data_IF_137556174629
#
_entry.id   IF_137556174629
#
_cell.length_a   1.000
_cell.length_b   1.000
_cell.length_c   1.000
_cell.angle_alpha   90.00
_cell.angle_beta   90.00
_cell.angle_gamma   90.00
#
_symmetry.space_group_name_H-M   'P 1'
#
loop_
_entity.id
_entity.type
_entity.pdbx_description
1 polymer ?
#
# COMPACT_ATOMS: atom_id res chain seq x y z
N UNK A 1 -6.72 40.84 16.06
CA UNK A 1 -7.44 41.73 15.93
C UNK A 1 -9.30 42.02 16.28
N UNK A 2 -9.68 40.71 16.16
CA UNK A 2 -10.97 40.09 16.20
C UNK A 2 -11.34 40.43 17.70
N UNK A 3 -10.35 39.79 18.91
CA UNK A 3 -10.68 39.93 20.06
C UNK A 3 -10.66 41.42 20.46
N UNK A 4 -9.85 42.46 20.31
CA UNK A 4 -9.81 44.04 20.57
C UNK A 4 -10.69 44.49 19.89
N UNK A 5 -11.88 44.03 18.29
CA UNK A 5 -13.19 44.38 18.21
C UNK A 5 -14.12 44.07 19.24
N UNK A 6 -13.99 42.93 19.93
CA UNK A 6 -15.39 42.52 20.75
C UNK A 6 -15.13 42.98 21.80
N UNK A 7 -13.73 43.68 22.30
CA UNK A 7 -13.42 44.69 23.72
C UNK A 7 -14.43 46.38 23.50
N UNK A 8 -13.57 46.35 22.33
CA UNK A 8 -14.16 47.71 21.52
C UNK A 8 -15.95 47.95 21.81
N UNK A 9 -16.55 47.22 20.95
CA UNK A 9 -17.95 47.01 20.96
C UNK A 9 -18.42 47.14 22.79
N UNK A 10 -18.02 46.40 23.28
CA UNK A 10 -18.89 46.12 25.14
C UNK A 10 -18.56 47.86 25.53
N UNK A 11 -18.04 48.69 25.07
CA UNK A 11 -18.50 50.17 25.52
C UNK A 11 -18.99 50.87 24.94
N UNK A 12 -19.46 50.46 23.40
CA UNK A 12 -20.58 51.36 22.41
C UNK A 12 -21.65 51.54 22.68
N UNK A 13 -22.55 52.55 22.99
CA UNK A 13 -23.68 52.64 22.95
C UNK A 13 -24.40 53.30 21.92
N UNK A 14 -25.46 52.65 21.26
CA UNK A 14 -26.34 53.38 20.30
C UNK A 14 -27.34 54.29 20.55
N UNK A 15 -27.88 55.24 20.08
CA UNK A 15 -28.22 56.42 20.28
C UNK A 15 -29.66 56.42 21.16
N UNK A 16 -30.33 54.98 20.75
CA UNK A 16 -31.56 54.21 21.70
C UNK A 16 -31.11 53.92 23.55
N UNK A 17 -29.99 53.80 24.04
CA UNK A 17 -29.36 53.48 24.79
C UNK A 17 -29.11 51.93 24.98
N UNK A 18 -29.41 50.88 23.93
CA UNK A 18 -28.51 49.87 23.73
C UNK A 18 -27.07 49.75 23.26
N UNK A 19 -26.90 48.54 24.27
CA UNK A 19 -25.19 48.12 23.73
C UNK A 19 -24.70 47.67 22.66
N UNK A 20 -23.77 47.80 22.04
CA UNK A 20 -23.45 47.29 20.56
C UNK A 20 -22.37 46.63 21.11
N UNK A 21 -23.23 44.99 20.66
CA UNK A 21 -22.55 43.98 20.69
C UNK A 21 -22.15 43.30 19.58
N UNK A 22 -20.77 43.48 18.74
CA UNK A 22 -20.43 43.10 17.43
C UNK A 22 -19.76 41.72 17.77
N UNK A 23 -20.43 40.72 17.31
CA UNK A 23 -20.39 39.43 17.38
C UNK A 23 -18.99 38.97 16.57
N UNK A 24 -17.74 39.35 16.43
CA UNK A 24 -17.09 38.97 15.47
C UNK A 24 -16.62 37.55 15.07
N UNK A 25 -17.31 36.72 13.97
CA UNK A 25 -16.96 35.19 14.18
C UNK A 25 -15.14 34.89 13.71
N UNK A 26 -14.83 34.28 14.72
CA UNK A 26 -13.35 34.25 14.84
C UNK A 26 -12.80 33.07 13.24
N UNK A 27 -13.59 33.12 12.19
CA UNK A 27 -13.67 32.33 10.97
C UNK A 27 -13.03 33.62 10.21
N UNK A 28 -11.67 32.89 9.17
CA UNK A 28 -11.43 33.90 8.44
C UNK A 28 -12.44 33.82 7.44
N UNK A 29 -13.02 34.63 6.45
CA UNK A 29 -13.97 34.80 5.54
C UNK A 29 -13.03 33.61 4.42
N UNK A 30 -14.61 32.84 3.51
CA UNK A 30 -13.63 32.10 2.55
C UNK A 30 -13.53 32.66 1.57
N UNK A 31 -12.80 33.00 0.69
CA UNK A 31 -12.17 33.79 -0.89
C UNK A 31 -13.66 33.31 -1.74
N UNK A 32 -14.17 33.75 -2.40
CA UNK A 32 -15.28 33.53 -3.20
C UNK A 32 -13.89 33.03 -4.58
N UNK A 33 -13.93 32.15 -4.82
CA UNK A 33 -13.63 31.76 -6.13
C UNK A 33 -14.49 32.14 -7.70
N UNK A 34 -14.34 33.50 -7.82
CA UNK A 34 -14.98 33.97 -9.19
C UNK A 34 -14.03 33.75 -10.69
N UNK A 35 -14.99 33.75 -11.67
CA UNK A 35 -14.24 33.88 -13.31
C UNK A 35 -12.90 34.79 -12.78
N UNK A 36 -13.43 35.97 -12.61
CA UNK A 36 -12.34 37.12 -12.40
C UNK A 36 -11.19 36.81 -11.82
N UNK A 37 -11.41 35.98 -10.49
CA UNK A 37 -10.01 35.81 -9.73
C UNK A 37 -9.12 34.72 -10.59
N UNK A 38 -9.82 33.51 -10.96
CA UNK A 38 -9.03 32.78 -12.00
C UNK A 38 -8.54 33.33 -13.14
N UNK A 39 -9.12 34.34 -13.82
CA UNK A 39 -8.21 35.00 -14.53
C UNK A 39 -7.05 36.02 -14.61
N UNK A 40 -7.37 36.60 -13.49
CA UNK A 40 -6.38 37.37 -12.61
C UNK A 40 -5.13 36.43 -11.51
N UNK A 41 -5.25 35.16 -11.41
CA UNK A 41 -4.43 34.18 -11.07
C UNK A 41 -3.76 33.46 -12.45
N UNK A 42 -4.26 33.42 -13.44
CA UNK A 42 -3.83 32.93 -14.74
C UNK A 42 -2.88 34.08 -15.35
N UNK A 43 -3.63 35.23 -15.11
CA UNK A 43 -2.02 36.65 -15.76
C UNK A 43 -1.04 36.57 -14.99
N UNK A 44 -1.08 36.63 -13.33
CA UNK A 44 0.16 36.51 -12.87
C UNK A 44 0.97 35.34 -12.93
N UNK A 45 0.23 34.20 -12.32
CA UNK A 45 1.41 32.81 -12.74
C UNK A 45 1.95 32.72 -13.78
N UNK A 46 1.28 32.95 -14.96
CA UNK A 46 2.04 33.36 -16.04
C UNK A 46 3.76 34.20 -16.51
N UNK A 47 3.08 35.14 -15.71
CA UNK A 47 4.26 35.96 -15.84
C UNK A 47 5.17 35.68 -14.50
N UNK A 48 5.33 34.76 -13.70
CA UNK A 48 5.71 33.87 -12.70
C UNK A 48 6.31 32.75 -13.16
N UNK A 49 6.09 32.73 -14.38
CA UNK A 49 6.85 31.15 -14.98
C UNK A 49 7.95 31.27 -15.40
N UNK A 50 8.93 30.22 -15.25
CA UNK A 50 10.36 30.56 -16.10
C UNK A 50 9.71 29.14 -16.65
N UNK A 51 9.68 29.41 -17.94
CA UNK A 51 9.96 28.21 -19.42
C UNK A 51 10.89 27.17 -19.23
N UNK A 52 12.21 28.18 -18.90
CA UNK A 52 13.77 27.16 -19.10
C UNK A 52 13.32 26.12 -17.83
N UNK A 53 13.26 26.55 -16.18
CA UNK A 53 13.11 25.35 -15.52
C UNK A 53 11.52 24.85 -15.40
N UNK A 54 10.91 24.88 -16.61
CA UNK A 54 9.11 24.24 -16.18
C UNK A 54 8.77 24.59 -14.84
N UNK A 55 9.41 25.91 -14.19
CA UNK A 55 8.85 26.17 -12.90
C UNK A 55 8.09 27.28 -12.18
N UNK A 56 6.77 27.15 -11.67
CA UNK A 56 6.04 28.23 -11.23
C UNK A 56 6.52 28.82 -9.64
N UNK A 57 6.80 30.49 -9.47
CA UNK A 57 6.81 31.21 -8.37
C UNK A 57 6.28 31.52 -7.99
N UNK A 58 4.99 30.95 -6.90
CA UNK A 58 4.25 31.96 -5.73
C UNK A 58 4.30 31.65 -5.12
N UNK A 59 6.16 32.54 -4.29
CA UNK A 59 6.31 33.15 -3.31
C UNK A 59 5.41 34.12 -2.80
N UNK A 60 4.92 34.49 -1.88
CA UNK A 60 4.27 35.63 -1.48
C UNK A 60 3.18 35.73 -2.74
N UNK A 61 1.98 34.91 -2.63
CA UNK A 61 1.16 35.27 -4.02
C UNK A 61 0.03 35.98 -3.43
N UNK A 62 -0.04 36.32 -2.09
CA UNK A 62 -0.75 37.13 -1.82
C UNK A 62 -0.34 38.70 -1.37
N UNK A 63 0.94 39.04 -1.96
CA UNK A 63 2.24 40.29 -1.83
C UNK A 63 1.71 40.87 -3.48
N UNK A 64 1.41 40.19 -4.66
CA UNK A 64 1.82 40.54 -5.98
C UNK A 64 0.96 42.17 -5.82
N UNK A 65 1.51 42.75 -6.55
CA UNK A 65 0.83 44.25 -7.25
C UNK A 65 -0.92 43.90 -7.72
N UNK A 66 -0.52 43.08 -8.75
CA UNK A 66 -1.72 42.77 -9.34
C UNK A 66 -2.88 42.15 -8.87
N UNK A 67 -2.59 41.16 -7.68
CA UNK A 67 -3.44 41.12 -6.12
C UNK A 67 -3.86 42.10 -5.28
N UNK A 68 -3.08 42.89 -5.39
CA UNK A 68 -3.33 43.80 -4.03
C UNK A 68 -4.70 44.11 -3.69
N UNK A 69 -5.22 44.38 -4.98
CA UNK A 69 -7.08 44.28 -5.32
C UNK A 69 -8.13 43.29 -4.97
N UNK A 70 -7.54 42.13 -5.19
CA UNK A 70 -8.43 40.95 -4.89
C UNK A 70 -7.27 40.07 -3.50
N UNK A 71 -8.03 39.56 -2.97
CA UNK A 71 -7.45 39.00 -1.75
C UNK A 71 -7.47 37.51 -2.45
N UNK A 72 -6.35 36.52 -2.41
CA UNK A 72 -5.76 35.29 -3.02
C UNK A 72 -5.07 34.66 -2.02
N UNK A 73 -5.81 34.32 -0.78
CA UNK A 73 -5.12 33.76 0.58
C UNK A 73 -4.75 32.11 -0.44
N UNK A 74 -3.69 31.99 -0.47
CA UNK A 74 -3.10 30.45 -1.20
C UNK A 74 -2.74 29.32 0.00
N UNK A 75 -3.26 29.93 1.21
CA UNK A 75 -3.98 28.83 2.60
C UNK A 75 -5.27 28.32 2.43
N UNK A 76 -6.29 29.11 1.90
CA UNK A 76 -7.55 28.53 1.76
C UNK A 76 -7.62 27.51 0.85
N UNK A 77 -7.95 26.08 1.24
CA UNK A 77 -8.11 25.20 0.29
C UNK A 77 -8.71 25.44 -1.02
N UNK A 78 -9.85 26.28 -1.32
CA UNK A 78 -10.59 26.70 -2.39
C UNK A 78 -9.80 27.18 -3.13
N UNK A 79 -9.22 28.33 -2.66
CA UNK A 79 -7.87 29.44 -3.74
C UNK A 79 -7.04 28.56 -4.12
N UNK A 80 -6.25 27.78 -3.02
CA UNK A 80 -5.41 26.77 -3.87
C UNK A 80 -5.62 25.53 -4.71
N UNK A 81 -6.74 25.41 -4.47
CA UNK A 81 -7.74 23.97 -5.37
C UNK A 81 -7.52 24.48 -6.87
N UNK A 82 -7.79 25.64 -6.66
CA UNK A 82 -8.22 26.67 -8.10
C UNK A 82 -6.87 27.01 -8.80
N UNK A 83 -6.11 27.63 -7.97
CA UNK A 83 -4.52 27.87 -8.36
C UNK A 83 -4.03 26.92 -9.21
N UNK A 84 -3.95 25.32 -8.56
CA UNK A 84 -3.29 23.68 -8.99
C UNK A 84 -3.86 23.47 -10.58
N UNK A 85 -5.43 23.88 -10.57
CA UNK A 85 -6.49 23.06 -11.75
C UNK A 85 -5.63 24.16 -12.79
N UNK A 86 -5.48 25.69 -12.52
CA UNK A 86 -4.74 26.22 -13.53
C UNK A 86 -3.48 26.01 -14.01
N UNK A 87 -2.79 25.62 -12.90
CA UNK A 87 -1.46 25.13 -13.59
C UNK A 87 -1.30 24.02 -13.88
N UNK A 88 -2.00 23.23 -13.80
CA UNK A 88 -2.04 22.05 -14.49
C UNK A 88 -2.61 21.78 -16.16
N UNK A 89 -3.85 22.48 -16.18
CA UNK A 89 -4.83 22.49 -17.66
C UNK A 89 -4.00 23.35 -18.34
N UNK A 90 -2.61 24.55 -17.75
CA UNK A 90 -2.05 25.24 -18.67
C UNK A 90 -0.55 24.38 -18.75
N UNK A 91 0.20 24.11 -18.35
CA UNK A 91 1.29 23.46 -17.78
C UNK A 91 0.57 22.13 -17.63
N UNK A 92 0.72 21.00 -18.03
CA UNK A 92 0.75 19.59 -17.62
C UNK A 92 2.21 18.96 -17.60
N UNK A 93 3.33 19.67 -17.99
CA UNK A 93 4.57 18.93 -17.54
C UNK A 93 5.64 19.86 -16.84
N UNK A 94 4.62 20.35 -15.38
CA UNK A 94 5.15 21.08 -14.47
C UNK A 94 6.61 19.98 -13.83
N UNK A 95 7.51 21.43 -13.88
CA UNK A 95 8.89 20.16 -13.48
C UNK A 95 8.65 20.66 -11.45
N UNK A 96 8.89 21.92 -11.63
CA UNK A 96 9.49 23.03 -10.20
C UNK A 96 7.94 23.87 -9.68
N UNK A 97 7.83 23.79 -8.42
CA UNK A 97 6.71 24.33 -7.78
C UNK A 97 7.17 25.22 -6.51
N UNK A 98 7.04 26.39 -6.40
CA UNK A 98 7.36 26.89 -5.22
C UNK A 98 6.25 28.23 -4.60
N UNK A 99 5.88 27.19 -3.51
CA UNK A 99 5.04 27.68 -2.72
C UNK A 99 5.51 28.22 -1.18
N UNK A 100 6.66 29.19 -1.43
CA UNK A 100 7.60 29.82 -0.06
C UNK A 100 6.45 30.80 0.26
N UNK A 101 6.51 31.04 1.91
CA UNK A 101 5.81 31.76 2.20
C UNK A 101 4.44 32.30 2.35
N UNK A 102 3.56 31.40 2.16
CA UNK A 102 2.10 31.63 1.59
C UNK A 102 1.11 31.38 2.92
N UNK A 103 1.84 31.71 4.33
CA UNK A 103 1.17 30.95 5.37
C UNK A 103 0.23 29.44 5.13
N UNK A 104 0.77 28.56 4.78
CA UNK A 104 -0.07 27.35 4.46
C UNK A 104 0.08 26.45 5.77
N UNK A 105 -1.24 26.08 6.50
CA UNK A 105 -1.12 25.45 7.64
C UNK A 105 -1.05 23.82 7.61
N UNK A 106 -1.74 23.43 6.27
CA UNK A 106 -2.51 22.27 6.51
C UNK A 106 -1.99 21.66 4.85
N UNK A 107 -1.35 20.97 4.60
CA UNK A 107 -1.09 20.79 2.85
C UNK A 107 -1.96 19.35 2.68
N UNK A 108 -2.20 18.63 3.88
CA UNK A 108 -3.06 17.17 3.77
C UNK A 108 -4.35 17.41 3.37
N UNK A 109 -5.21 18.45 3.44
CA UNK A 109 -6.48 18.20 3.52
C UNK A 109 -6.52 18.95 1.83
N UNK A 110 -5.73 19.91 1.67
CA UNK A 110 -5.49 20.55 0.10
C UNK A 110 -5.60 20.08 -0.95
N UNK A 111 -4.53 18.79 -0.39
CA UNK A 111 -4.00 17.77 -2.24
C UNK A 111 -4.93 16.36 -1.61
N UNK A 112 -5.63 16.21 -0.51
CA UNK A 112 -6.73 15.21 -0.61
C UNK A 112 -8.23 15.80 -1.61
N UNK A 113 -8.34 16.85 -1.61
CA UNK A 113 -9.61 17.02 -1.98
C UNK A 113 -9.55 16.93 -3.62
N UNK A 114 -8.35 16.43 -4.29
CA UNK A 114 -8.52 16.04 -5.92
C UNK A 114 -7.50 14.23 -5.92
N UNK A 115 -8.47 13.86 -6.74
CA UNK A 115 -8.16 12.11 -6.49
C UNK A 115 -6.97 11.65 -7.83
N UNK A 116 -6.46 13.14 -8.32
CA UNK A 116 -5.39 13.16 -9.21
C UNK A 116 -4.35 13.88 -8.35
N UNK A 117 -3.08 13.33 -8.51
CA UNK A 117 -1.94 13.41 -7.99
C UNK A 117 -1.07 14.01 -9.14
N UNK A 118 -0.73 15.06 -9.23
CA UNK A 118 0.21 15.76 -10.56
C UNK A 118 0.93 14.88 -11.08
N UNK A 119 1.77 13.29 -11.86
CA UNK A 119 2.22 12.74 -12.10
C UNK A 119 4.20 13.56 -12.50
N UNK A 120 4.43 14.64 -13.09
CA UNK A 120 5.56 15.24 -13.20
C UNK A 120 6.01 16.21 -11.95
N UNK A 121 5.60 16.13 -11.35
CA UNK A 121 6.42 17.47 -9.95
C UNK A 121 7.69 16.64 -9.61
N UNK A 122 8.52 17.54 -9.62
CA UNK A 122 9.77 16.99 -9.47
C UNK A 122 10.86 17.59 -8.16
N UNK A 123 10.57 19.29 -8.34
CA UNK A 123 11.04 19.70 -7.33
C UNK A 123 9.61 20.47 -6.61
N UNK A 124 9.81 20.61 -5.03
CA UNK A 124 8.60 21.38 -4.11
C UNK A 124 9.30 22.43 -3.24
N UNK A 125 8.93 23.49 -3.42
CA UNK A 125 9.50 24.42 -2.14
C UNK A 125 8.27 24.93 -1.49
N UNK A 126 8.53 24.26 -0.14
CA UNK A 126 7.62 25.00 0.79
C UNK A 126 8.24 25.63 2.54
N UNK A 127 9.47 26.71 2.34
CA UNK A 127 9.84 26.80 3.35
C UNK A 127 9.23 28.05 4.05
N UNK A 128 9.07 28.00 5.39
CA UNK A 128 8.36 29.05 6.10
C UNK A 128 7.27 29.14 5.82
N UNK A 129 6.41 27.87 5.23
CA UNK A 129 4.58 27.60 5.65
C UNK A 129 4.81 27.06 7.00
N UNK A 130 4.12 27.64 7.67
CA UNK A 130 3.52 27.19 8.93
C UNK A 130 3.03 25.27 9.44
N UNK A 131 3.13 24.88 7.81
CA UNK A 131 2.48 22.99 8.06
C UNK A 131 3.76 22.31 8.38
N UNK A 132 5.06 23.08 8.92
CA UNK A 132 5.86 22.44 9.57
C UNK A 132 6.53 22.70 11.20
N UNK A 133 5.62 23.73 11.68
CA UNK A 133 6.13 24.25 13.05
C UNK A 133 5.06 23.59 14.21
N UNK A 134 4.05 23.04 14.21
CA UNK A 134 3.69 22.27 15.53
C UNK A 134 3.56 21.00 15.09
N UNK A 135 4.26 20.45 15.94
CA UNK A 135 3.64 19.14 16.42
C UNK A 135 3.98 17.77 15.47
N UNK A 136 4.61 17.67 14.15
CA UNK A 136 4.80 16.91 13.27
C UNK A 136 5.85 16.19 12.98
N UNK A 137 6.72 14.97 13.19
CA UNK A 137 8.20 14.48 13.13
C UNK A 137 8.34 14.91 11.24
N UNK A 138 9.18 15.91 10.68
CA UNK A 138 9.30 16.28 9.51
C UNK A 138 9.81 14.61 9.03
N UNK A 139 9.90 13.55 8.86
CA UNK A 139 9.77 12.25 8.30
C UNK A 139 8.06 12.07 7.86
N UNK A 140 7.05 12.40 8.84
CA UNK A 140 5.80 12.42 8.47
C UNK A 140 5.21 12.73 7.68
N UNK A 141 5.59 14.42 7.77
CA UNK A 141 5.45 15.33 6.69
C UNK A 141 5.82 15.11 5.26
N UNK A 142 7.41 14.36 5.18
CA UNK A 142 8.00 14.02 4.16
C UNK A 142 7.39 13.05 3.76
N UNK A 143 6.89 12.41 4.47
CA UNK A 143 5.68 10.49 3.93
C UNK A 143 4.73 11.23 3.63
N UNK A 144 3.81 12.18 4.12
CA UNK A 144 2.68 12.80 3.56
C UNK A 144 2.18 13.27 2.31
N UNK A 145 3.75 14.37 1.79
CA UNK A 145 4.72 14.59 0.36
C UNK A 145 4.14 13.43 -0.69
N UNK A 146 5.17 12.87 -0.05
CA UNK A 146 5.39 11.56 -1.09
C UNK A 146 4.21 10.98 -1.50
N UNK A 147 3.51 10.70 -0.16
CA UNK A 147 2.27 9.75 -0.83
C UNK A 147 1.32 10.35 -1.74
N UNK A 148 1.16 12.01 -1.94
CA UNK A 148 0.46 12.93 -2.91
C UNK A 148 1.65 13.31 -3.98
N UNK A 149 2.85 12.77 -4.17
CA UNK A 149 4.02 13.36 -5.09
C UNK A 149 4.62 12.20 -5.62
N UNK A 150 4.34 11.32 -5.49
CA UNK A 150 5.32 9.88 -5.73
C UNK A 150 6.69 10.38 -6.58
N UNK A 151 6.43 10.95 -7.86
CA UNK A 151 7.80 11.52 -8.16
C UNK A 151 9.00 12.34 -7.53
N UNK A 152 8.34 13.15 -6.44
CA UNK A 152 9.31 14.02 -6.54
C UNK A 152 10.49 13.88 -5.45
N UNK A 153 11.44 14.29 -5.91
CA UNK A 153 13.12 14.21 -5.71
C UNK A 153 13.73 15.18 -5.10
N UNK A 154 13.10 16.34 -5.04
CA UNK A 154 13.46 17.89 -4.05
C UNK A 154 12.27 18.26 -3.24
N UNK A 155 12.73 18.08 -2.39
CA UNK A 155 11.78 19.11 -1.26
C UNK A 155 12.51 20.32 -0.68
N UNK A 156 12.69 21.77 -0.64
CA UNK A 156 12.91 22.54 -0.25
C UNK A 156 14.76 22.57 -0.16
N UNK A 157 14.72 22.28 -1.66
CA UNK A 157 15.93 22.12 -2.07
C UNK A 157 16.77 20.89 -1.55
N UNK A 158 16.58 20.10 -0.78
CA UNK A 158 16.65 18.81 -0.11
C UNK A 158 16.33 17.89 -0.66
N UNK A 159 17.67 16.66 -1.16
CA UNK A 159 17.35 15.65 -2.30
C UNK A 159 16.83 14.73 -1.64
N UNK A 160 15.36 14.16 -1.74
CA UNK A 160 14.93 13.55 -0.66
C UNK A 160 15.78 11.94 -1.52
N UNK A 161 16.16 11.23 -0.44
CA UNK A 161 16.61 9.91 -0.78
C UNK A 161 15.87 8.81 -2.20
N UNK A 162 16.04 8.64 -3.12
CA UNK A 162 15.11 8.09 -3.85
C UNK A 162 14.21 6.98 -3.29
N UNK A 163 12.64 7.11 -3.43
CA UNK A 163 12.41 5.86 -3.10
C UNK A 163 12.59 4.88 -4.09
N UNK A 164 12.70 3.65 -3.63
CA UNK A 164 12.94 2.51 -4.77
C UNK A 164 11.05 2.21 -4.89
N UNK A 165 11.26 2.92 -5.65
CA UNK A 165 9.89 2.10 -6.63
C UNK A 165 9.65 1.23 -6.34
N UNK A 166 9.29 0.61 -4.52
CA UNK A 166 8.26 -0.50 -4.43
C UNK A 166 7.26 0.16 -5.18
N UNK A 167 7.31 -0.30 -6.84
CA UNK A 167 6.04 0.14 -7.50
C UNK A 167 4.97 -1.24 -7.44
N UNK A 168 4.01 -1.21 -5.87
CA UNK A 168 2.81 -2.09 -5.83
C UNK A 168 1.69 -1.78 -6.73
N UNK A 169 2.19 -0.81 -8.02
CA UNK A 169 0.68 -0.88 -8.93
C UNK A 169 1.83 -1.15 -10.60
N UNK A 170 3.02 -1.68 -10.02
CA UNK A 170 3.34 -2.44 -11.00
C UNK A 170 2.11 -4.13 -10.31
N UNK A 171 1.42 -4.08 -11.22
CA UNK A 171 1.66 -6.34 -11.86
C UNK A 171 2.87 -5.94 -11.64
N UNK A 172 3.44 -6.48 -10.91
CA UNK A 172 4.97 -7.33 -11.00
C UNK A 172 4.39 -8.48 -11.02
N UNK A 173 3.69 -8.84 -12.76
CA UNK A 173 3.96 -10.13 -13.19
C UNK A 173 5.67 -10.72 -11.94
N UNK A 174 5.34 -11.24 -10.92
CA UNK A 174 5.83 -12.88 -10.23
C UNK A 174 6.07 -12.69 -11.34
N UNK A 175 7.70 -13.54 -11.83
CA UNK A 175 7.46 -14.18 -12.66
C UNK A 175 6.99 -15.46 -12.58
N UNK A 176 6.18 -15.37 -13.60
CA UNK A 176 4.90 -16.51 -13.72
C UNK A 176 5.65 -17.53 -13.41
N UNK A 177 5.76 -18.25 -12.23
CA UNK A 177 6.90 -19.39 -12.18
C UNK A 177 5.76 -20.40 -12.95
N UNK A 178 6.04 -20.46 -14.14
CA UNK A 178 5.49 -21.07 -15.20
C UNK A 178 4.87 -22.81 -14.35
N UNK A 179 3.88 -22.43 -13.99
CA UNK A 179 3.48 -23.26 -12.90
C UNK A 179 3.71 -24.92 -13.89
N UNK A 180 4.67 -25.54 -13.15
CA UNK A 180 5.48 -26.81 -13.34
C UNK A 180 4.52 -27.78 -12.89
N UNK A 181 3.56 -28.66 -13.37
CA UNK A 181 3.23 -30.01 -12.44
C UNK A 181 3.89 -30.59 -12.14
N UNK A 182 5.64 -30.32 -11.86
CA UNK A 182 6.47 -30.95 -10.97
C UNK A 182 7.87 -30.29 -11.10
N UNK A 183 8.23 -30.38 -10.10
CA UNK A 183 9.64 -29.88 -9.59
C UNK A 183 10.88 -30.95 -9.38
N UNK A 184 11.39 -31.35 -10.42
CA UNK A 184 12.41 -32.78 -10.04
C UNK A 184 13.85 -31.65 -10.21
N UNK A 185 14.57 -31.79 -8.79
CA UNK A 185 15.84 -30.85 -9.30
C UNK A 185 16.86 -32.60 -9.82
N UNK A 186 16.57 -33.94 -9.73
CA UNK A 186 17.56 -34.68 -10.12
C UNK A 186 16.57 -35.82 -10.87
N UNK A 187 16.82 -36.16 -11.85
CA UNK A 187 16.18 -37.15 -13.26
C UNK A 187 16.14 -38.57 -12.52
N UNK A 188 17.67 -38.92 -12.02
CA UNK A 188 17.47 -40.73 -11.24
C UNK A 188 16.70 -40.60 -10.26
N UNK A 189 17.04 -39.45 -9.43
CA UNK A 189 16.12 -39.51 -8.03
C UNK A 189 15.22 -39.87 -8.31
N UNK A 190 14.04 -39.05 -9.65
CA UNK A 190 13.06 -38.73 -9.37
C UNK A 190 11.99 -40.35 -10.07
N UNK A 191 13.31 -41.00 -10.88
CA UNK A 191 12.80 -42.62 -10.95
C UNK A 191 12.69 -43.35 -9.96
N UNK A 192 13.87 -43.28 -8.91
CA UNK A 192 13.24 -44.38 -7.22
C UNK A 192 12.27 -43.54 -6.83
N UNK A 193 11.99 -42.13 -6.77
CA UNK A 193 10.98 -41.68 -5.89
C UNK A 193 9.48 -42.17 -6.48
N UNK A 194 9.87 -41.92 -7.95
CA UNK A 194 7.84 -42.46 -8.61
C UNK A 194 7.83 -43.96 -8.04
N UNK A 195 8.84 -44.35 -8.26
CA UNK A 195 8.81 -46.54 -7.86
C UNK A 195 8.19 -46.47 -6.18
N UNK A 196 9.01 -45.58 -5.88
CA UNK A 196 8.28 -45.74 -4.13
C UNK A 196 7.25 -45.41 -4.33
N UNK A 197 6.88 -44.23 -4.71
CA UNK A 197 5.29 -43.94 -4.24
C UNK A 197 4.29 -44.95 -4.86
N UNK A 198 4.55 -45.35 -6.12
CA UNK A 198 3.72 -46.81 -6.66
C UNK A 198 3.65 -47.89 -5.51
N UNK A 199 4.80 -48.08 -5.01
CA UNK A 199 4.43 -49.23 -4.32
C UNK A 199 4.47 -48.99 -2.82
N UNK A 200 4.69 -47.53 -2.42
CA UNK A 200 4.06 -46.84 -1.30
C UNK A 200 2.23 -46.90 -0.92
N UNK A 201 1.89 -46.77 -2.26
CA UNK A 201 0.53 -46.27 -1.93
C UNK A 201 -0.24 -47.47 -2.45
N UNK A 202 0.22 -48.61 -3.50
CA UNK A 202 -0.03 -49.74 -3.70
C UNK A 202 -0.14 -50.51 -2.40
N UNK A 203 0.23 -50.33 -1.22
CA UNK A 203 0.83 -51.28 0.13
C UNK A 203 -0.51 -49.95 0.69
N UNK A 204 -0.91 -48.89 0.87
CA UNK A 204 -1.60 -48.70 1.64
C UNK A 204 -3.00 -48.35 1.25
N UNK A 205 -3.51 -48.59 0.37
CA UNK A 205 -4.40 -48.82 -0.02
C UNK A 205 -5.04 -50.06 -0.27
N UNK A 206 -3.91 -51.31 0.08
CA UNK A 206 -3.96 -52.52 0.70
C UNK A 206 -5.01 -53.28 1.66
N UNK A 207 -5.56 -54.03 2.10
CA UNK A 207 -6.26 -54.11 3.01
C UNK A 207 -4.78 -54.30 4.57
N UNK A 208 -3.47 -54.51 4.33
CA UNK A 208 -2.73 -54.45 5.10
C UNK A 208 -1.62 -53.53 4.90
N UNK A 209 -1.88 -52.65 5.56
CA UNK A 209 -0.85 -51.61 5.95
C UNK A 209 0.32 -51.85 6.89
N UNK A 210 -0.05 -53.03 7.43
CA UNK A 210 1.39 -53.36 7.92
C UNK A 210 3.00 -53.55 7.68
N UNK A 211 2.76 -53.74 6.19
CA UNK A 211 3.97 -53.80 5.38
C UNK A 211 4.57 -52.33 5.03
N UNK A 212 4.14 -51.52 5.40
CA UNK A 212 4.71 -49.84 5.30
C UNK A 212 5.53 -50.04 6.69
N UNK A 213 5.17 -50.75 7.77
CA UNK A 213 6.72 -50.87 8.60
C UNK A 213 8.44 -51.02 8.20
N UNK A 214 8.36 -51.75 7.12
CA UNK A 214 9.34 -51.90 6.55
C UNK A 214 9.53 -50.26 5.58
N UNK A 215 9.14 -49.40 5.68
CA UNK A 215 9.10 -48.18 4.74
C UNK A 215 9.38 -46.98 5.86
N UNK A 216 9.04 -47.19 7.02
CA UNK A 216 9.14 -46.51 8.22
C UNK A 216 10.75 -47.11 8.59
N UNK A 217 11.46 -45.91 9.07
CA UNK A 217 12.73 -45.76 9.95
C UNK A 217 12.49 -46.10 11.15
N UNK A 218 13.03 -46.41 12.24
CA UNK A 218 12.89 -46.80 13.83
C UNK A 218 12.27 -45.42 14.16
N UNK A 219 12.90 -44.42 14.53
CA UNK A 219 12.64 -43.46 15.18
C UNK A 219 11.84 -42.09 13.91
N UNK A 220 11.16 -42.77 13.23
CA UNK A 220 10.46 -41.95 11.91
C UNK A 220 9.44 -41.06 12.62
N UNK A 221 9.07 -39.96 12.61
CA UNK A 221 8.03 -39.33 13.07
C UNK A 221 6.50 -38.86 12.33
N UNK A 222 5.35 -39.23 12.41
CA UNK A 222 4.51 -38.88 11.43
C UNK A 222 3.82 -37.92 12.16
N UNK A 223 3.09 -36.83 11.25
CA UNK A 223 2.03 -35.80 11.66
C UNK A 223 1.17 -35.57 10.84
N UNK A 224 0.00 -35.05 11.24
CA UNK A 224 -1.09 -34.88 10.38
C UNK A 224 -1.99 -33.69 10.20
N UNK A 225 -1.88 -32.80 9.95
CA UNK A 225 -2.66 -31.49 9.62
C UNK A 225 -3.52 -31.49 8.84
N UNK A 226 -5.17 -31.24 8.68
CA UNK A 226 -6.34 -30.40 8.51
C UNK A 226 -6.50 -29.01 8.38
N UNK A 227 -7.01 -28.23 7.23
CA UNK A 227 -7.08 -27.05 6.94
C UNK A 227 -8.02 -26.26 8.03
N UNK A 228 -9.29 -27.47 8.78
CA UNK A 228 -9.85 -26.96 9.52
C UNK A 228 -9.54 -26.32 11.04
N UNK A 229 -9.81 -24.95 11.19
CA UNK A 229 -9.17 -24.24 12.30
C UNK A 229 -8.58 -24.59 13.90
N UNK A 230 -9.65 -25.78 14.24
CA UNK A 230 -10.29 -26.54 15.27
C UNK A 230 -9.17 -27.88 15.85
N UNK A 231 -8.35 -28.56 14.87
CA UNK A 231 -7.96 -29.62 15.15
C UNK A 231 -6.16 -29.73 15.67
N UNK A 232 -5.61 -29.63 16.78
CA UNK A 232 -4.38 -29.67 16.86
C UNK A 232 -4.22 -31.00 16.35
N UNK A 233 -2.89 -30.51 15.38
CA UNK A 233 -2.01 -31.86 14.62
C UNK A 233 -1.38 -32.71 15.53
N UNK A 234 -1.69 -33.96 15.39
CA UNK A 234 -1.33 -35.49 16.24
C UNK A 234 0.19 -35.91 15.46
N UNK A 235 0.98 -35.73 16.21
CA UNK A 235 2.09 -35.97 15.80
C UNK A 235 2.53 -37.53 16.75
N UNK A 236 3.17 -38.53 16.08
CA UNK A 236 3.15 -40.02 16.33
C UNK A 236 4.81 -40.24 16.33
N UNK A 237 4.98 -40.77 16.99
CA UNK A 237 6.97 -41.29 17.04
C UNK A 237 7.44 -42.65 17.03
N UNK A 238 8.41 -42.84 16.60
CA UNK A 238 8.79 -44.24 15.81
C UNK A 238 7.64 -45.24 14.95
N UNK A 239 8.47 -45.71 13.87
CA UNK A 239 8.04 -46.45 13.23
C UNK A 239 6.12 -47.36 13.55
N UNK A 240 6.47 -48.19 14.63
CA UNK A 240 4.90 -48.53 15.26
C UNK A 240 3.78 -47.87 15.44
N UNK A 241 3.92 -46.54 16.11
CA UNK A 241 3.22 -45.51 15.95
C UNK A 241 2.73 -45.00 14.91
N UNK A 242 3.51 -44.74 14.08
CA UNK A 242 3.65 -44.29 13.01
C UNK A 242 2.16 -45.29 11.98
N UNK A 243 2.46 -46.23 11.52
CA UNK A 243 1.62 -47.56 10.98
C UNK A 243 0.85 -47.88 12.00
N UNK A 244 0.75 -47.78 13.61
CA UNK A 244 -0.88 -47.79 13.99
C UNK A 244 -1.87 -46.65 13.49
N UNK A 245 -1.13 -45.59 13.56
CA UNK A 245 -2.21 -44.43 12.91
C UNK A 245 -2.52 -44.09 11.61
N UNK A 246 -1.43 -45.31 10.77
CA UNK A 246 -2.29 -45.02 9.44
C UNK A 246 -2.88 -46.08 9.44
N UNK A 247 -3.15 -46.93 9.85
CA UNK A 247 -3.67 -48.23 10.22
C UNK A 247 -5.56 -47.49 10.65
N UNK A 248 -5.48 -46.59 11.70
CA UNK A 248 -6.68 -46.12 12.03
C UNK A 248 -7.15 -45.46 10.76
N UNK A 249 -7.05 -44.34 10.04
CA UNK A 249 -7.79 -44.20 8.65
C UNK A 249 -8.81 -44.95 8.23
N UNK A 250 -9.48 -44.34 7.46
CA UNK A 250 -10.36 -45.10 6.53
C UNK A 250 -9.70 -45.80 5.42
N UNK A 251 -10.20 -47.07 4.93
CA UNK A 251 -9.90 -47.04 3.70
C UNK A 251 -10.19 -46.98 2.11
N UNK A 252 -8.50 -46.32 1.64
CA UNK A 252 -8.96 -45.24 0.67
C UNK A 252 -8.27 -45.92 -0.60
N UNK A 253 -8.45 -45.28 -2.00
CA UNK A 253 -7.88 -45.73 -3.13
C UNK A 253 -7.29 -44.50 -3.99
N UNK A 254 -6.05 -44.43 -3.89
CA UNK A 254 -5.36 -43.13 -4.19
C UNK A 254 -5.40 -43.09 -6.23
N UNK A 255 -6.01 -42.12 -6.73
CA UNK A 255 -5.73 -42.08 -8.17
C UNK A 255 -4.55 -41.86 -8.46
N UNK A 256 -3.61 -42.79 -8.95
CA UNK A 256 -2.21 -42.54 -9.12
C UNK A 256 -2.11 -41.48 -10.50
N UNK A 257 -2.94 -40.99 -11.54
CA UNK A 257 -2.73 -40.18 -12.85
C UNK A 257 -2.98 -38.91 -12.35
N UNK A 258 -3.63 -38.63 -10.58
CA UNK A 258 -3.52 -37.05 -10.55
C UNK A 258 -2.20 -36.74 -9.92
N UNK A 259 -1.08 -37.82 -9.48
CA UNK A 259 -0.50 -37.56 -8.71
C UNK A 259 1.44 -36.21 -8.75
N UNK A 260 0.59 -35.98 -8.40
CA UNK A 260 2.59 -34.75 -8.72
C UNK A 260 3.30 -35.04 -7.97
N UNK A 261 4.38 -34.65 -8.07
CA UNK A 261 5.84 -35.02 -7.23
C UNK A 261 6.85 -34.13 -7.16
N UNK A 262 6.72 -33.10 -6.81
CA UNK A 262 8.04 -31.65 -6.07
C UNK A 262 9.43 -32.84 -5.48
N UNK A 263 10.57 -33.13 -6.09
CA UNK A 263 11.32 -33.53 -5.32
C UNK A 263 12.45 -31.99 -5.31
N UNK A 264 12.39 -31.63 -4.12
CA UNK A 264 13.05 -30.52 -4.15
C UNK A 264 14.05 -30.36 -3.04
N UNK A 265 15.29 -31.90 -3.22
CA UNK A 265 16.32 -31.36 -2.39
C UNK A 265 16.87 -33.23 -2.59
N UNK A 266 17.95 -33.42 -3.02
CA UNK A 266 18.51 -35.08 -3.33
C UNK A 266 19.95 -35.15 -3.39
N UNK A 267 20.67 -35.41 -2.57
CA UNK A 267 21.67 -35.95 -1.93
C UNK A 267 21.61 -37.22 -1.97
N UNK A 268 22.87 -37.79 -1.65
CA UNK A 268 23.98 -39.41 -1.07
C UNK A 268 22.98 -39.48 -0.37
N UNK A 269 22.76 -38.57 1.17
CA UNK A 269 22.07 -39.50 2.23
C UNK A 269 20.80 -39.21 2.85
N UNK A 270 20.42 -38.14 1.77
CA UNK A 270 18.99 -37.58 2.21
C UNK A 270 17.90 -37.05 0.36
N UNK A 271 16.87 -37.52 0.61
CA UNK A 271 15.49 -36.78 -0.42
C UNK A 271 14.64 -36.36 0.27
N UNK A 272 14.39 -35.49 -0.31
CA UNK A 272 13.08 -34.54 0.42
C UNK A 272 12.31 -34.54 -1.05
N UNK A 273 10.96 -34.71 -1.18
CA UNK A 273 9.97 -34.62 -1.79
C UNK A 273 8.41 -34.66 -1.38
N UNK A 274 7.46 -33.85 -2.17
CA UNK A 274 6.32 -33.77 -1.48
C UNK A 274 5.42 -34.58 -3.24
N UNK A 275 4.93 -35.53 -2.51
CA UNK A 275 3.52 -35.51 -3.17
C UNK A 275 1.82 -34.83 -3.31
N UNK A 276 1.70 -34.71 -4.42
CA UNK A 276 -0.12 -34.11 -4.53
C UNK A 276 -0.81 -34.54 -4.99
N UNK A 277 -1.79 -35.06 -4.92
CA UNK A 277 -3.19 -35.72 -5.09
C UNK A 277 -4.14 -36.12 -4.76
N UNK A 278 -4.98 -36.71 -5.49
CA UNK A 278 -6.64 -37.04 -5.03
C UNK A 278 -6.54 -38.76 -4.64
N UNK A 279 -7.37 -38.94 -3.39
CA UNK A 279 -7.88 -39.85 -3.02
C UNK A 279 -9.52 -40.05 -2.77
N UNK A 280 -9.96 -41.25 -2.53
CA UNK A 280 -11.21 -41.76 -2.32
C UNK A 280 -11.27 -42.62 -1.11
N UNK A 281 -12.25 -42.14 -0.35
CA UNK A 281 -12.31 -43.00 1.02
C UNK A 281 -13.37 -44.31 0.69
N UNK A 282 -13.05 -45.30 0.53
CA UNK A 282 -14.18 -46.74 0.86
C UNK A 282 -14.81 -46.81 2.15
N UNK A 283 -15.92 -46.29 2.03
CA UNK A 283 -16.91 -46.93 3.09
C UNK A 283 -17.40 -47.88 3.07
N UNK A 284 -16.87 -49.36 3.95
CA UNK A 284 -17.20 -50.35 3.96
C UNK A 284 -18.87 -50.87 3.72
N UNK A 285 -19.54 -49.49 4.04
CA UNK A 285 -20.95 -49.83 3.81
C UNK A 285 -21.87 -49.84 2.23
N UNK A 286 -21.12 -50.32 1.30
CA UNK A 286 -21.49 -50.99 0.27
C UNK A 286 -21.49 -52.61 -0.33
N UNK A 287 -21.74 -53.74 0.75
CA UNK A 287 -21.90 -54.40 0.66
C UNK A 287 -23.70 -54.88 0.87
N UNK A 288 -24.51 -55.14 -0.34
CA UNK A 288 -25.58 -55.58 -0.22
C UNK A 288 -26.27 -56.53 0.78
#
# INVERSE_FOLDING_TARGET
MAGRIQQLGRSARLSNGFLLMPRVRSGIPLAVVDDNLKLKMKNVMAKRYNVETKAFNLTRFYADHDLKLTFCPLFQDNVMSAALDIIFENVPDLMSLNLNDNSLRTLALTFDAFGTSPDPLFELVLPQNSCGSRHMEYGNFVRKIREKFPKLQKLNGVILDPQVNLDLRQEAMLPIAKVKNSFICNSDGAKVVRQFIDQYFSIFDSENRQLLLDAYYVDAMLSISTPSAHQVGICKNGRLDCVAALKEFPRTVHEGRTFTVDLTYCTTQMMKFTVTGLFKDIDDDQQS
#
